data_IF_346146486558
#
_entry.id   IF_346146486558
#
_cell.length_a   1.000
_cell.length_b   1.000
_cell.length_c   1.000
_cell.angle_alpha   90.00
_cell.angle_beta   90.00
_cell.angle_gamma   90.00
#
_symmetry.space_group_name_H-M   'P 1'
#
loop_
_entity.id
_entity.type
_entity.pdbx_description
1 polymer ?
#
# COMPACT_ATOMS: atom_id res chain seq x y z
N UNK A 1 16.51 -26.21 6.69
CA UNK A 1 15.61 -25.47 5.57
C UNK A 1 15.48 -24.15 6.49
N UNK A 2 15.34 -23.38 5.84
CA UNK A 2 15.20 -21.42 6.12
C UNK A 2 13.72 -21.22 6.18
N UNK A 3 12.95 -21.09 7.05
CA UNK A 3 11.55 -20.86 7.17
C UNK A 3 11.28 -19.14 6.63
N UNK A 4 10.85 -18.95 5.65
CA UNK A 4 10.59 -17.45 5.07
C UNK A 4 9.60 -17.34 5.85
N UNK A 5 9.72 -16.72 6.86
CA UNK A 5 8.91 -15.42 7.85
C UNK A 5 8.45 -14.48 6.73
N UNK A 6 6.91 -14.93 6.19
CA UNK A 6 6.24 -14.08 5.98
C UNK A 6 5.38 -13.20 6.59
N UNK A 7 5.97 -11.64 5.91
CA UNK A 7 5.61 -10.23 6.71
C UNK A 7 4.27 -10.32 6.41
N UNK A 8 3.20 -10.64 7.82
CA UNK A 8 1.96 -10.56 8.22
C UNK A 8 1.27 -9.38 7.90
N UNK A 9 0.27 -9.13 6.41
CA UNK A 9 -0.58 -7.94 6.15
C UNK A 9 -0.83 -7.64 7.42
N UNK A 10 -1.22 -6.18 7.61
CA UNK A 10 -1.87 -6.11 8.69
C UNK A 10 -3.44 -6.11 7.85
N UNK A 11 -4.38 -6.54 8.83
CA UNK A 11 -6.07 -6.50 8.26
C UNK A 11 -5.91 -5.12 8.94
N UNK A 12 -6.57 -4.26 7.74
CA UNK A 12 -7.12 -2.78 7.49
C UNK A 12 -8.73 -3.12 7.77
N UNK A 13 -9.14 -2.63 8.71
CA UNK A 13 -10.80 -3.09 8.56
C UNK A 13 -12.03 -2.74 7.37
N UNK A 14 -11.21 -1.54 6.46
CA UNK A 14 -11.78 -0.87 5.91
C UNK A 14 -10.54 -1.20 4.04
N UNK A 15 -9.38 -2.08 3.99
CA UNK A 15 -8.41 -2.34 3.31
C UNK A 15 -7.89 -0.56 2.81
N UNK A 16 -7.43 -0.74 1.66
CA UNK A 16 -6.81 0.05 1.10
C UNK A 16 -7.74 1.84 1.08
N UNK A 17 -8.81 1.26 0.82
CA UNK A 17 -9.69 2.78 1.24
C UNK A 17 -9.35 3.34 2.87
N UNK A 18 -9.25 2.77 3.57
CA UNK A 18 -9.29 3.30 4.83
C UNK A 18 -7.85 3.88 5.00
N UNK A 19 -6.90 3.69 4.00
CA UNK A 19 -5.42 4.36 3.90
C UNK A 19 -5.43 5.44 3.06
N UNK A 20 -6.49 6.49 2.52
CA UNK A 20 -6.75 7.22 1.93
C UNK A 20 -6.50 6.87 0.38
N UNK A 21 -7.10 5.92 -0.31
CA UNK A 21 -6.66 5.71 -1.69
C UNK A 21 -8.21 5.78 -2.49
N UNK A 22 -8.31 6.24 -3.91
CA UNK A 22 -9.40 6.79 -4.03
C UNK A 22 -10.43 5.18 -4.23
N UNK A 23 -11.36 5.80 -4.54
CA UNK A 23 -12.27 4.58 -4.82
C UNK A 23 -12.03 3.66 -6.29
N UNK A 24 -11.58 4.65 -6.93
CA UNK A 24 -11.37 3.87 -8.35
C UNK A 24 -9.62 3.19 -8.51
N UNK A 25 -8.74 3.44 -7.33
CA UNK A 25 -7.77 2.40 -7.40
C UNK A 25 -7.89 1.38 -6.36
N UNK A 26 -8.99 1.59 -5.33
CA UNK A 26 -9.17 0.67 -4.62
C UNK A 26 -10.06 -0.84 -5.12
N UNK A 27 -11.06 -0.33 -5.88
CA UNK A 27 -11.70 -1.28 -6.54
C UNK A 27 -10.77 -2.00 -8.15
N UNK A 28 -9.92 -1.31 -8.56
CA UNK A 28 -8.41 -1.73 -9.77
C UNK A 28 -7.41 -2.78 -8.46
N UNK A 29 -6.94 -2.27 -7.45
CA UNK A 29 -6.85 -3.55 -6.35
C UNK A 29 -7.58 -4.53 -6.00
N UNK A 30 -8.43 -4.18 -5.69
CA UNK A 30 -9.78 -5.53 -5.13
C UNK A 30 -9.66 -6.50 -6.53
N UNK A 31 -9.56 -5.98 -7.68
CA UNK A 31 -9.84 -6.67 -8.94
C UNK A 31 -8.91 -7.58 -9.47
N UNK A 32 -7.47 -7.31 -8.77
CA UNK A 32 -6.30 -8.08 -8.84
C UNK A 32 -6.03 -8.95 -7.71
N UNK A 33 -7.39 -8.86 -6.76
CA UNK A 33 -7.21 -9.51 -5.73
C UNK A 33 -6.46 -9.41 -4.24
N UNK A 34 -5.58 -7.78 -4.65
CA UNK A 34 -5.27 -7.03 -3.67
C UNK A 34 -5.73 -6.27 -2.56
N UNK A 35 -6.67 -7.16 -1.72
CA UNK A 35 -7.40 -6.70 -0.61
C UNK A 35 -7.09 -6.38 0.59
N UNK A 36 -5.60 -6.32 0.91
CA UNK A 36 -4.71 -5.72 2.08
C UNK A 36 -3.32 -5.53 1.89
N UNK A 37 -3.30 -4.02 3.00
CA UNK A 37 -1.91 -3.84 2.66
C UNK A 37 -0.94 -4.08 3.87
N UNK A 38 0.42 -4.50 3.06
CA UNK A 38 1.57 -4.86 3.73
C UNK A 38 1.96 -4.07 5.31
N UNK A 39 2.46 -4.14 5.88
CA UNK A 39 2.77 -3.16 7.06
C UNK A 39 3.50 -2.03 6.50
N UNK A 40 4.48 -2.25 5.88
CA UNK A 40 5.21 -0.91 5.45
C UNK A 40 4.43 -0.37 4.33
N UNK A 41 3.80 -0.61 3.29
CA UNK A 41 2.24 0.32 2.95
C UNK A 41 1.31 1.10 3.94
N UNK A 42 0.74 0.23 4.91
CA UNK A 42 -0.04 1.11 5.90
C UNK A 42 0.62 1.97 6.52
N UNK A 43 1.88 1.86 6.95
CA UNK A 43 3.16 3.34 7.38
C UNK A 43 2.66 3.91 6.91
N UNK A 44 3.13 3.83 5.50
CA UNK A 44 3.52 5.12 4.51
C UNK A 44 2.67 5.40 3.66
N UNK A 45 1.47 4.90 3.56
CA UNK A 45 0.44 5.70 2.44
C UNK A 45 -0.12 6.67 2.87
N UNK A 46 -0.24 7.00 4.38
CA UNK A 46 -0.96 8.01 4.97
C UNK A 46 -0.45 9.20 4.33
N UNK A 47 1.05 9.26 4.69
CA UNK A 47 2.09 10.25 4.57
C UNK A 47 2.58 10.63 3.23
N UNK A 48 2.64 9.55 2.43
CA UNK A 48 2.58 9.68 1.24
C UNK A 48 1.54 10.16 0.27
N UNK A 49 0.80 9.90 0.46
CA UNK A 49 -0.83 10.55 0.01
C UNK A 49 -0.75 12.06 0.43
N UNK A 50 -0.65 12.08 1.73
CA UNK A 50 -0.52 14.21 2.29
C UNK A 50 0.46 14.70 1.32
N UNK A 51 1.36 14.20 0.63
CA UNK A 51 2.52 14.72 -0.26
C UNK A 51 3.53 14.80 0.75
N UNK A 52 3.86 14.50 1.91
CA UNK A 52 4.95 14.38 2.75
C UNK A 52 6.13 13.64 1.91
N UNK A 53 7.45 13.43 1.65
CA UNK A 53 8.71 12.46 1.81
C UNK A 53 8.33 11.55 2.40
N UNK A 54 9.11 10.38 2.52
CA UNK A 54 8.88 9.17 3.33
C UNK A 54 9.96 8.47 2.72
N UNK A 55 10.56 7.72 3.98
CA UNK A 55 12.15 6.76 3.52
C UNK A 55 11.55 5.15 3.71
N UNK A 56 11.03 4.23 2.96
CA UNK A 56 10.52 2.75 3.40
C UNK A 56 11.86 2.55 3.34
N UNK A 57 12.04 1.57 4.22
CA UNK A 57 12.66 0.40 4.66
C UNK A 57 12.37 -0.82 4.66
N UNK A 58 12.55 -1.22 3.94
CA UNK A 58 12.26 -3.18 4.15
C UNK A 58 12.93 -3.81 3.06
N UNK A 59 13.04 -5.47 3.75
CA UNK A 59 13.05 -6.28 2.60
C UNK A 59 12.03 -6.56 1.44
N UNK A 60 13.31 -7.18 0.38
CA UNK A 60 12.64 -7.87 -0.71
C UNK A 60 11.20 -8.70 -0.12
N UNK A 61 10.38 -8.25 -1.11
CA UNK A 61 9.00 -8.78 -0.62
C UNK A 61 8.19 -8.03 0.56
N UNK A 62 8.58 -7.46 1.26
CA UNK A 62 7.83 -6.07 1.60
C UNK A 62 6.87 -5.34 1.41
N UNK A 63 6.63 -5.36 -0.12
CA UNK A 63 5.72 -4.16 -0.57
C UNK A 63 5.85 -2.98 -1.09
N UNK A 64 7.02 -2.65 -0.66
CA UNK A 64 7.98 -1.54 -0.96
C UNK A 64 7.34 -0.61 -2.34
N UNK A 65 7.47 -1.37 -3.29
CA UNK A 65 6.60 -0.96 -4.98
C UNK A 65 5.62 -0.37 -4.87
N UNK A 66 4.63 -1.08 -4.13
CA UNK A 66 2.92 -0.44 -4.62
C UNK A 66 3.04 0.51 -3.04
N UNK A 67 3.64 0.01 -2.06
CA UNK A 67 3.97 1.49 -1.32
C UNK A 67 4.12 2.87 -1.67
N UNK A 68 4.96 3.00 -2.70
CA UNK A 68 5.91 4.06 -3.50
C UNK A 68 4.42 4.39 -5.01
N UNK A 69 4.08 3.56 -5.67
CA UNK A 69 3.96 3.91 -7.26
C UNK A 69 2.13 3.94 -6.63
N UNK A 70 1.54 3.30 -5.47
CA UNK A 70 -0.12 4.10 -5.22
C UNK A 70 -0.09 5.63 -4.97
N UNK A 71 0.41 5.98 -4.38
CA UNK A 71 0.32 7.61 -4.30
C UNK A 71 0.83 8.52 -5.32
N UNK A 72 1.59 7.68 -6.50
CA UNK A 72 1.49 8.37 -7.71
C UNK A 72 0.34 8.35 -8.25
N UNK A 73 -0.28 6.76 -8.59
CA UNK A 73 -1.08 6.82 -9.34
C UNK A 73 -2.74 7.61 -8.83
N UNK A 74 -2.61 7.36 -7.54
CA UNK A 74 -3.70 8.24 -7.10
C UNK A 74 -4.16 9.54 -7.40
N UNK A 75 -2.89 10.19 -7.55
CA UNK A 75 -2.49 11.98 -8.15
C UNK A 75 -2.80 12.01 -9.85
N UNK A 76 -2.26 10.81 -10.36
CA UNK A 76 -2.64 11.36 -11.70
C UNK A 76 -3.65 10.68 -12.05
N UNK A 77 -4.72 10.45 -11.01
CA UNK A 77 -6.58 10.00 -11.26
C UNK A 77 -7.19 11.26 -10.77
N UNK A 78 -6.39 12.05 -10.02
CA UNK A 78 -7.18 12.59 -9.26
C UNK A 78 -7.67 14.29 -10.29
N UNK A 79 -6.99 13.75 -11.64
CA UNK A 79 -7.19 14.92 -12.77
C UNK A 79 -8.34 14.43 -14.08
#
# INVERSE_FOLDING_TARGET
MSTVLETPAVPTTDGFRALGLSSRLTSALSDAGITSAFPIQAATLPDSLAGRDVLGRGRTGSGKTYAFVLPILHRLAAT
#
